data_IF_945697091274
#
_entry.id   IF_945697091274
#
_cell.length_a   1.000
_cell.length_b   1.000
_cell.length_c   1.000
_cell.angle_alpha   90.00
_cell.angle_beta   90.00
_cell.angle_gamma   90.00
#
_symmetry.space_group_name_H-M   'P 1'
#
loop_
_entity.id
_entity.type
_entity.pdbx_description
1 polymer ?
#
# COMPACT_ATOMS: atom_id res chain seq x y z
N UNK A 1 44.52 1.79 46.33
CA UNK A 1 44.65 2.75 47.44
C UNK A 1 42.64 3.32 46.70
N UNK A 2 41.59 2.97 47.22
CA UNK A 2 40.31 3.17 47.34
C UNK A 2 40.24 4.53 46.99
N UNK A 3 40.12 6.01 46.29
CA UNK A 3 39.42 7.16 46.47
C UNK A 3 38.41 7.41 46.43
N UNK A 4 37.96 7.47 47.51
CA UNK A 4 36.28 8.03 47.75
C UNK A 4 36.18 8.75 46.68
N UNK A 5 35.07 8.21 45.27
CA UNK A 5 34.04 9.11 44.99
C UNK A 5 32.91 9.52 45.98
N UNK A 6 33.26 10.97 46.33
CA UNK A 6 32.45 11.48 46.86
C UNK A 6 31.04 11.31 46.10
N UNK A 7 30.13 11.20 46.75
CA UNK A 7 28.78 10.36 45.80
C UNK A 7 28.15 12.22 46.09
N UNK A 8 28.11 12.98 44.93
CA UNK A 8 27.30 13.94 44.79
C UNK A 8 25.80 13.57 44.57
N UNK A 9 24.83 14.71 45.09
CA UNK A 9 23.39 14.47 45.60
C UNK A 9 22.81 14.92 43.97
N UNK A 10 21.72 14.22 43.40
CA UNK A 10 21.33 14.81 42.37
C UNK A 10 21.12 16.41 41.79
N UNK A 11 20.79 17.29 43.21
CA UNK A 11 21.26 18.82 43.21
C UNK A 11 22.36 19.02 43.00
N UNK A 12 23.02 18.53 43.43
CA UNK A 12 24.84 19.41 43.04
C UNK A 12 24.89 18.26 41.41
N UNK A 13 24.55 16.99 41.17
CA UNK A 13 24.90 16.80 40.28
C UNK A 13 24.23 17.91 38.46
N UNK A 14 23.04 18.68 38.91
CA UNK A 14 22.74 18.90 38.42
C UNK A 14 23.29 20.58 38.31
N UNK A 15 24.21 21.04 39.16
CA UNK A 15 24.61 22.06 39.07
C UNK A 15 25.42 22.27 38.59
N UNK A 16 26.27 20.68 38.70
CA UNK A 16 27.90 20.68 38.02
C UNK A 16 27.09 20.83 36.29
N UNK A 17 26.14 19.93 35.65
CA UNK A 17 25.96 20.17 34.05
C UNK A 17 25.26 21.66 33.96
N UNK A 18 25.13 21.85 34.87
CA UNK A 18 24.30 23.61 34.38
C UNK A 18 25.63 24.49 34.20
N UNK A 19 26.46 24.33 34.84
CA UNK A 19 28.13 24.47 34.85
C UNK A 19 28.41 24.20 33.45
N UNK A 20 28.98 23.02 33.74
CA UNK A 20 29.21 22.37 32.03
C UNK A 20 28.44 23.20 31.24
N UNK A 21 27.16 23.41 30.44
CA UNK A 21 26.66 23.79 29.88
C UNK A 21 26.75 25.32 29.44
N UNK A 22 27.57 26.06 30.30
CA UNK A 22 28.07 27.34 30.14
C UNK A 22 26.18 28.24 30.08
N UNK A 23 26.71 29.75 30.33
CA UNK A 23 25.96 30.89 31.34
C UNK A 23 24.42 31.07 30.68
N UNK A 24 24.70 30.78 29.27
CA UNK A 24 23.51 31.10 28.50
C UNK A 24 22.59 29.91 28.36
N UNK A 25 22.53 28.52 28.07
CA UNK A 25 22.08 27.63 27.88
C UNK A 25 21.18 27.19 29.74
N UNK A 26 22.38 27.44 31.13
CA UNK A 26 21.70 27.38 32.00
C UNK A 26 20.45 28.26 32.13
N UNK A 27 20.63 29.91 31.64
CA UNK A 27 19.84 30.61 31.90
C UNK A 27 18.70 30.42 31.18
N UNK A 28 18.38 29.41 29.94
CA UNK A 28 17.18 28.86 29.41
C UNK A 28 16.85 28.07 30.45
N UNK A 29 17.10 27.06 30.61
CA UNK A 29 16.73 25.84 31.40
C UNK A 29 16.28 26.56 33.16
N UNK A 30 17.25 27.47 33.39
CA UNK A 30 16.56 27.94 35.04
C UNK A 30 15.16 28.63 34.94
N UNK A 31 15.02 28.99 33.72
CA UNK A 31 13.41 30.08 33.17
C UNK A 31 12.64 29.06 33.71
N UNK A 32 12.87 27.94 33.39
CA UNK A 32 11.70 27.00 33.38
C UNK A 32 11.55 26.44 34.91
N UNK A 33 12.26 26.60 35.96
CA UNK A 33 12.34 26.06 37.22
C UNK A 33 11.52 26.79 37.95
N UNK A 34 10.76 26.30 39.09
CA UNK A 34 9.73 26.80 40.21
C UNK A 34 10.89 27.73 41.26
N UNK A 35 10.55 28.80 41.62
CA UNK A 35 11.42 29.69 42.84
C UNK A 35 12.02 28.72 44.27
N UNK A 36 11.42 27.24 44.08
CA UNK A 36 12.00 26.94 45.00
C UNK A 36 13.24 25.59 44.51
N UNK A 37 13.13 25.33 43.56
CA UNK A 37 13.99 24.74 42.81
C UNK A 37 15.02 25.64 42.31
N UNK A 38 15.14 26.39 42.02
CA UNK A 38 16.21 27.55 41.45
C UNK A 38 16.80 28.04 42.90
N UNK A 39 16.18 28.36 44.06
CA UNK A 39 16.81 28.51 45.25
C UNK A 39 18.14 27.48 45.47
N UNK A 40 17.38 26.05 45.42
CA UNK A 40 17.98 24.96 45.52
C UNK A 40 19.42 24.90 45.04
N UNK A 41 19.08 24.52 43.36
CA UNK A 41 19.75 24.89 42.36
C UNK A 41 20.91 25.82 42.77
N UNK A 42 20.41 26.99 42.84
CA UNK A 42 21.58 28.21 42.82
C UNK A 42 22.54 28.44 44.11
N UNK A 43 22.04 27.96 45.61
CA UNK A 43 22.68 27.03 46.42
C UNK A 43 23.48 26.00 46.27
N UNK A 44 23.45 25.04 45.10
CA UNK A 44 24.54 24.14 45.26
C UNK A 44 25.76 24.76 44.10
N UNK A 45 25.18 25.31 43.13
CA UNK A 45 25.72 26.10 42.38
C UNK A 45 26.92 26.74 42.88
N UNK A 46 26.19 27.75 44.13
CA UNK A 46 27.14 28.64 44.89
C UNK A 46 28.55 27.87 45.59
N UNK A 47 27.81 26.35 46.17
CA UNK A 47 28.66 25.71 47.32
C UNK A 47 29.26 24.65 46.37
N UNK A 48 29.47 24.53 45.58
CA UNK A 48 30.37 23.18 44.43
C UNK A 48 31.67 24.50 44.75
N UNK A 49 32.23 23.27 45.46
CA UNK A 49 34.40 23.27 45.27
C UNK A 49 34.66 22.97 43.85
N UNK A 50 35.73 22.63 44.00
CA UNK A 50 36.86 22.43 42.68
C UNK A 50 36.06 20.62 42.67
N UNK A 51 35.91 20.73 41.29
CA UNK A 51 34.99 19.72 40.54
C UNK A 51 36.35 19.10 39.56
N UNK A 52 36.76 18.11 39.78
CA UNK A 52 37.51 17.57 38.92
C UNK A 52 36.92 17.53 37.40
N UNK A 53 38.16 17.41 36.53
CA UNK A 53 37.40 16.88 34.70
C UNK A 53 36.86 15.57 34.96
N UNK A 54 37.47 14.53 35.34
CA UNK A 54 37.05 13.41 35.54
C UNK A 54 35.73 13.39 36.03
N UNK A 55 35.26 14.08 37.17
CA UNK A 55 33.93 13.70 37.67
C UNK A 55 33.25 14.27 36.70
N UNK A 56 33.59 16.02 36.36
CA UNK A 56 32.97 16.25 35.14
C UNK A 56 32.70 15.37 34.33
N UNK A 57 33.46 14.58 33.52
CA UNK A 57 33.08 13.77 32.61
C UNK A 57 32.00 13.18 33.01
N UNK A 58 32.09 12.12 34.16
CA UNK A 58 31.54 11.06 34.64
C UNK A 58 29.53 11.65 34.88
N UNK A 59 29.81 12.99 35.23
CA UNK A 59 28.28 13.48 35.71
C UNK A 59 27.89 13.41 34.38
N UNK A 60 27.93 13.61 33.39
CA UNK A 60 27.44 14.59 32.18
C UNK A 60 27.29 13.28 31.30
N UNK A 61 28.47 12.41 31.23
CA UNK A 61 28.48 11.13 30.71
C UNK A 61 26.87 10.09 31.39
N UNK A 62 26.96 10.43 32.51
CA UNK A 62 25.35 9.53 32.93
C UNK A 62 24.65 10.43 33.30
N UNK A 63 24.35 11.48 33.00
CA UNK A 63 23.52 12.75 32.22
C UNK A 63 22.84 11.96 30.91
N UNK A 64 23.95 12.02 30.09
CA UNK A 64 23.60 12.07 28.43
C UNK A 64 23.04 10.31 28.46
N UNK A 65 23.36 9.79 29.07
CA UNK A 65 22.59 8.27 29.24
C UNK A 65 21.26 8.13 29.72
N UNK A 66 21.02 8.84 31.12
CA UNK A 66 20.40 9.00 31.12
C UNK A 66 18.96 9.83 30.67
N UNK A 67 18.96 10.74 29.77
CA UNK A 67 18.35 11.30 29.02
C UNK A 67 18.21 10.36 27.90
N UNK A 68 19.17 9.94 27.10
CA UNK A 68 19.34 8.93 26.22
C UNK A 68 18.24 7.56 26.52
N UNK A 69 18.26 7.17 27.54
CA UNK A 69 17.40 6.42 27.94
C UNK A 69 15.67 6.33 28.33
N UNK A 70 15.47 7.77 28.92
CA UNK A 70 14.30 8.10 28.78
C UNK A 70 13.58 8.90 27.38
N UNK A 71 14.60 9.16 26.03
CA UNK A 71 14.70 9.90 24.83
C UNK A 71 14.51 8.40 23.73
N UNK A 72 13.92 7.57 23.96
CA UNK A 72 13.54 6.70 23.42
C UNK A 72 12.91 6.98 21.90
N UNK A 73 14.43 7.34 21.26
CA UNK A 73 14.06 7.68 20.18
C UNK A 73 13.06 8.17 18.99
N UNK A 74 11.82 9.10 19.78
CA UNK A 74 10.62 9.54 19.14
C UNK A 74 10.41 11.55 19.00
N UNK A 75 11.72 11.71 20.05
CA UNK A 75 11.09 13.47 20.26
C UNK A 75 12.12 14.05 19.57
N UNK A 76 13.71 13.57 19.48
CA UNK A 76 14.53 13.68 18.62
C UNK A 76 15.14 14.24 17.08
N UNK A 77 14.44 13.32 16.85
CA UNK A 77 14.70 13.26 15.33
C UNK A 77 13.67 14.46 14.37
N UNK A 78 12.28 14.78 14.99
CA UNK A 78 11.45 15.82 14.74
C UNK A 78 12.77 17.09 14.70
N UNK A 79 12.91 17.57 15.81
CA UNK A 79 13.78 18.57 15.88
C UNK A 79 15.00 19.12 14.75
N UNK A 80 15.82 17.91 15.09
CA UNK A 80 17.38 17.59 13.78
C UNK A 80 16.64 17.82 11.95
N UNK A 81 15.34 16.75 12.23
CA UNK A 81 15.13 16.91 10.88
C UNK A 81 14.47 18.52 9.72
N UNK A 82 13.92 18.95 11.31
CA UNK A 82 13.43 20.58 10.97
C UNK A 82 14.49 21.19 10.55
N UNK A 83 15.68 21.12 11.46
CA UNK A 83 16.79 22.30 11.44
C UNK A 83 17.39 21.79 10.12
N UNK A 84 17.79 20.43 9.89
CA UNK A 84 18.54 20.07 8.63
C UNK A 84 17.57 20.77 7.08
N UNK A 85 16.39 20.79 7.15
CA UNK A 85 15.62 20.73 5.93
C UNK A 85 15.34 22.07 6.17
N UNK A 86 15.20 22.98 6.75
CA UNK A 86 15.31 24.32 6.76
C UNK A 86 16.81 25.14 6.55
N UNK A 87 18.15 24.59 6.94
CA UNK A 87 19.22 24.89 6.78
C UNK A 87 19.64 24.64 5.12
N UNK A 88 19.49 23.38 4.85
CA UNK A 88 19.47 22.83 3.47
C UNK A 88 18.49 23.33 2.50
N UNK A 89 17.39 23.98 2.22
CA UNK A 89 16.06 24.21 1.14
C UNK A 89 15.61 25.37 1.77
N UNK A 90 15.78 26.16 2.16
CA UNK A 90 15.83 27.70 3.27
C UNK A 90 14.02 27.21 3.69
N UNK A 91 13.53 28.61 4.71
CA UNK A 91 12.53 28.61 5.47
C UNK A 91 10.80 27.78 4.99
N UNK A 92 11.05 28.43 3.66
CA UNK A 92 9.49 28.38 3.29
C UNK A 92 9.37 27.02 2.12
N UNK A 93 10.50 26.19 1.29
CA UNK A 93 10.62 24.77 0.98
C UNK A 93 10.54 24.03 1.87
N UNK A 94 11.60 24.07 3.15
CA UNK A 94 11.40 23.33 4.86
C UNK A 94 10.02 23.43 4.95
N UNK A 95 9.38 24.64 5.30
CA UNK A 95 8.03 24.72 5.75
C UNK A 95 6.80 23.73 5.11
N UNK A 96 6.83 23.78 3.73
CA UNK A 96 5.87 22.67 3.27
C UNK A 96 6.13 21.03 3.51
N UNK A 97 7.77 20.40 3.15
CA UNK A 97 8.15 19.66 3.41
C UNK A 97 7.37 19.41 4.73
N UNK A 98 8.04 20.07 5.83
CA UNK A 98 7.81 19.37 7.29
C UNK A 98 6.56 19.71 7.71
N UNK A 99 5.37 20.09 7.50
CA UNK A 99 4.08 20.07 7.36
C UNK A 99 3.97 19.12 6.71
N UNK A 100 4.08 18.30 5.48
CA UNK A 100 4.01 17.11 5.06
C UNK A 100 4.48 15.93 6.07
N UNK A 101 5.80 15.98 6.27
CA UNK A 101 6.19 15.04 6.98
C UNK A 101 6.00 14.81 8.68
N UNK A 102 5.44 15.95 9.24
CA UNK A 102 4.63 15.98 10.77
C UNK A 102 3.38 16.49 10.91
N UNK A 103 2.42 16.64 9.77
CA UNK A 103 1.33 16.34 9.72
C UNK A 103 0.68 15.11 9.90
N UNK A 104 1.69 13.98 10.49
CA UNK A 104 1.05 13.00 10.00
C UNK A 104 0.82 12.05 11.58
N UNK A 105 0.86 13.17 12.66
CA UNK A 105 0.37 13.32 13.37
C UNK A 105 -1.41 13.64 13.73
N UNK A 106 -2.29 12.55 13.63
CA UNK A 106 -3.70 12.04 13.74
C UNK A 106 -4.16 13.32 11.85
N UNK A 107 -4.11 12.50 10.94
CA UNK A 107 -4.55 12.41 10.02
C UNK A 107 -6.31 12.30 10.32
N UNK A 108 -6.50 13.58 10.65
CA UNK A 108 -8.43 13.90 10.39
C UNK A 108 -9.17 12.83 9.63
N UNK A 109 -9.19 11.79 10.16
CA UNK A 109 -10.39 10.87 9.10
C UNK A 109 -10.87 11.51 7.63
N UNK A 110 -11.16 13.10 8.39
CA UNK A 110 -11.88 14.07 7.17
C UNK A 110 -10.91 14.45 6.08
N UNK A 111 -10.13 14.24 6.50
CA UNK A 111 -8.86 14.39 5.31
C UNK A 111 -8.33 13.09 4.21
N UNK A 112 -8.55 11.99 4.71
CA UNK A 112 -8.37 11.01 4.66
C UNK A 112 -9.84 11.00 3.33
N UNK A 113 -10.73 11.09 3.46
CA UNK A 113 -12.15 11.58 2.70
C UNK A 113 -11.62 12.31 1.33
N UNK A 114 -10.53 13.19 1.25
CA UNK A 114 -10.21 14.20 0.07
C UNK A 114 -9.65 13.22 -0.91
N UNK A 115 -9.20 12.43 -0.48
CA UNK A 115 -8.85 11.27 -1.29
C UNK A 115 -9.24 10.19 -1.66
N UNK A 116 -10.12 9.65 -1.14
CA UNK A 116 -11.34 8.47 -1.27
C UNK A 116 -12.35 8.62 -2.31
N UNK A 117 -12.46 7.88 -3.31
CA UNK A 117 -13.44 7.67 -4.56
C UNK A 117 -14.53 7.76 -3.59
N UNK A 118 -15.38 8.40 -4.74
CA UNK A 118 -16.76 8.60 -4.14
C UNK A 118 -17.63 7.48 -4.10
N UNK A 119 -17.36 6.36 -4.41
CA UNK A 119 -18.12 4.76 -4.66
C UNK A 119 -17.55 4.38 -2.91
N UNK A 120 -16.13 4.28 -2.81
CA UNK A 120 -15.78 4.03 -1.17
C UNK A 120 -16.89 4.86 -0.04
N UNK A 121 -16.98 5.71 -0.24
CA UNK A 121 -17.57 6.67 0.79
C UNK A 121 -18.81 6.29 1.01
N UNK A 122 -19.20 6.41 -0.46
CA UNK A 122 -20.84 5.72 -0.71
C UNK A 122 -21.17 4.86 0.02
N UNK A 123 -20.60 3.82 -0.35
CA UNK A 123 -20.55 2.43 0.35
C UNK A 123 -20.61 2.35 1.70
N UNK A 124 -19.30 2.80 2.54
CA UNK A 124 -19.41 3.37 3.77
C UNK A 124 -20.48 4.22 4.53
N UNK A 125 -21.28 4.83 4.02
CA UNK A 125 -22.43 5.51 3.99
C UNK A 125 -23.95 4.73 4.14
N UNK A 126 -23.96 4.14 3.33
CA UNK A 126 -25.15 3.24 3.06
C UNK A 126 -25.91 2.73 4.54
N UNK A 127 -25.42 2.21 5.53
CA UNK A 127 -25.96 1.92 6.55
C UNK A 127 -26.18 3.15 7.70
N UNK A 128 -25.57 4.70 7.71
CA UNK A 128 -25.39 5.52 8.55
C UNK A 128 -26.36 6.05 8.41
N UNK A 129 -26.34 6.43 9.92
CA UNK A 129 -27.53 7.81 10.22
C UNK A 129 -27.53 8.89 9.36
N UNK A 130 -28.65 9.49 9.02
CA UNK A 130 -28.69 10.56 7.54
C UNK A 130 -27.99 11.71 8.86
N UNK A 131 -27.76 11.92 9.91
CA UNK A 131 -27.12 13.23 10.27
C UNK A 131 -25.78 13.03 9.90
N UNK A 132 -24.68 11.82 10.10
CA UNK A 132 -23.55 11.52 10.09
C UNK A 132 -23.42 11.56 8.52
N UNK A 133 -24.23 10.81 7.55
CA UNK A 133 -23.98 11.56 6.10
C UNK A 133 -23.81 12.41 5.73
N UNK A 134 -24.97 13.56 6.33
CA UNK A 134 -24.86 15.29 6.41
C UNK A 134 -22.88 15.98 7.06
N UNK A 135 -22.94 14.91 8.04
CA UNK A 135 -21.61 15.76 8.42
C UNK A 135 -20.45 15.61 7.52
N UNK A 136 -20.50 14.27 6.33
CA UNK A 136 -19.55 13.59 5.34
C UNK A 136 -19.50 14.58 4.70
N UNK A 137 -21.14 15.13 3.83
CA UNK A 137 -20.96 15.14 2.97
C UNK A 137 -20.92 16.99 3.35
N UNK A 138 -20.85 17.35 4.27
CA UNK A 138 -20.54 19.11 4.33
C UNK A 138 -18.63 18.98 4.32
N UNK A 139 -18.14 17.95 4.68
CA UNK A 139 -17.08 18.20 5.01
C UNK A 139 -16.13 17.89 3.38
N UNK A 140 -17.17 17.92 2.39
CA UNK A 140 -16.56 16.76 1.19
C UNK A 140 -16.09 18.10 0.13
N UNK A 141 -15.75 18.28 -0.94
CA UNK A 141 -15.83 19.00 -2.06
C UNK A 141 -16.87 19.16 -2.87
N UNK A 142 -17.83 19.83 -3.24
CA UNK A 142 -18.98 20.13 -3.78
C UNK A 142 -19.28 19.03 -4.55
N UNK A 143 -17.87 18.69 -5.58
CA UNK A 143 -18.07 17.88 -6.89
C UNK A 143 -18.43 16.72 -6.22
N UNK A 144 -17.35 16.38 -5.43
CA UNK A 144 -16.98 14.84 -4.77
C UNK A 144 -18.38 15.15 -3.71
N UNK A 145 -19.27 15.76 -3.26
CA UNK A 145 -20.14 15.41 -2.13
C UNK A 145 -21.33 15.28 -3.55
N UNK A 146 -21.20 15.76 -4.51
CA UNK A 146 -22.53 15.51 -5.71
C UNK A 146 -22.43 13.91 -6.40
N UNK A 147 -20.90 13.40 -6.61
CA UNK A 147 -20.77 11.87 -6.53
C UNK A 147 -21.12 11.13 -5.54
N UNK A 148 -20.98 11.24 -4.79
CA UNK A 148 -21.33 10.08 -3.58
C UNK A 148 -23.04 10.79 -3.48
N UNK A 149 -23.79 11.28 -3.69
CA UNK A 149 -25.37 11.82 -3.28
C UNK A 149 -25.60 10.81 -4.59
N UNK A 150 -24.70 10.48 -5.31
CA UNK A 150 -25.33 9.97 -6.66
C UNK A 150 -25.60 8.58 -6.89
N UNK A 151 -24.79 7.83 -5.96
CA UNK A 151 -24.66 6.03 -5.62
C UNK A 151 -25.77 6.32 -4.25
N UNK A 152 -26.01 7.05 -3.36
CA UNK A 152 -27.33 6.50 -2.11
C UNK A 152 -28.35 6.28 -2.74
N UNK A 153 -28.87 5.61 -2.09
CA UNK A 153 -30.59 5.33 -1.92
C UNK A 153 -31.60 6.41 -1.21
N UNK A 154 -32.01 6.78 -2.02
CA UNK A 154 -33.57 7.92 -2.18
C UNK A 154 -33.72 8.04 -0.82
N UNK A 155 -34.31 7.50 0.13
CA UNK A 155 -34.50 7.70 1.10
C UNK A 155 -33.45 8.65 2.11
N UNK A 156 -32.44 7.60 2.04
CA UNK A 156 -31.39 8.26 3.06
C UNK A 156 -30.22 9.67 1.97
N UNK A 157 -30.52 9.68 0.90
CA UNK A 157 -30.06 10.90 0.24
C UNK A 157 -30.62 12.16 0.61
N UNK A 158 -32.50 12.14 0.11
CA UNK A 158 -33.11 12.82 0.52
C UNK A 158 -33.22 13.87 1.92
N UNK A 159 -33.49 12.67 2.54
CA UNK A 159 -32.99 13.64 4.14
C UNK A 159 -31.35 13.61 5.13
N UNK A 160 -30.71 13.33 4.21
CA UNK A 160 -29.15 13.69 4.27
C UNK A 160 -29.14 15.33 4.06
N UNK A 161 -29.53 15.39 2.18
CA UNK A 161 -29.27 16.56 2.31
C UNK A 161 -30.17 17.68 2.40
N UNK A 162 -31.23 17.49 3.39
CA UNK A 162 -32.14 18.22 4.01
C UNK A 162 -31.43 18.40 5.29
N UNK A 163 -30.84 17.58 6.10
CA UNK A 163 -29.66 17.96 7.35
C UNK A 163 -28.51 18.51 6.52
N UNK A 164 -28.08 18.48 5.44
CA UNK A 164 -26.92 19.36 4.78
C UNK A 164 -27.34 20.94 5.14
N UNK A 165 -28.67 21.26 4.44
CA UNK A 165 -29.22 22.60 4.09
C UNK A 165 -29.35 23.45 4.94
N UNK A 166 -29.59 22.42 6.59
CA UNK A 166 -30.00 22.92 7.77
C UNK A 166 -28.95 23.06 8.98
N UNK A 167 -27.53 23.13 9.14
CA UNK A 167 -26.70 22.91 9.52
C UNK A 167 -26.04 24.35 9.01
N UNK A 168 -26.06 24.91 10.30
CA UNK A 168 -24.79 26.24 10.54
C UNK A 168 -23.66 26.03 10.87
N UNK A 169 -23.54 25.37 12.30
CA UNK A 169 -22.25 25.25 12.98
C UNK A 169 -22.18 23.60 13.10
N UNK A 170 -20.70 23.08 12.69
CA UNK A 170 -20.52 22.12 12.95
C UNK A 170 -20.32 21.59 14.71
N UNK A 171 -20.81 21.05 15.57
CA UNK A 171 -20.41 20.63 17.00
C UNK A 171 -19.03 20.41 17.11
N UNK A 172 -18.03 21.10 17.96
CA UNK A 172 -16.97 20.74 17.79
C UNK A 172 -16.82 19.12 18.56
N UNK A 173 -17.50 18.21 19.15
CA UNK A 173 -17.41 16.62 19.36
C UNK A 173 -18.09 16.17 18.08
N UNK A 174 -18.78 16.55 17.23
CA UNK A 174 -19.17 15.84 16.16
C UNK A 174 -17.92 15.26 15.01
N UNK A 175 -16.63 16.34 14.95
CA UNK A 175 -15.84 16.02 13.87
C UNK A 175 -15.09 14.96 14.91
N UNK A 176 -14.91 15.00 16.57
CA UNK A 176 -14.43 13.62 17.18
C UNK A 176 -15.06 12.30 16.64
N UNK A 177 -16.37 12.50 16.55
CA UNK A 177 -17.17 11.45 16.42
C UNK A 177 -17.04 11.10 15.01
N UNK A 178 -16.78 11.85 13.76
CA UNK A 178 -16.35 11.75 13.03
C UNK A 178 -15.32 10.93 12.10
N UNK A 179 -14.16 11.35 13.15
CA UNK A 179 -12.87 10.55 13.27
C UNK A 179 -13.03 9.62 13.28
N UNK A 180 -13.60 9.27 14.76
CA UNK A 180 -13.80 7.93 14.37
C UNK A 180 -14.58 6.86 14.19
N UNK A 181 -15.33 7.37 13.26
CA UNK A 181 -16.88 6.73 12.95
C UNK A 181 -15.78 6.63 11.33
N UNK A 182 -15.24 7.55 10.82
CA UNK A 182 -14.23 7.53 10.33
C UNK A 182 -13.08 6.06 10.04
N UNK A 183 -12.16 6.09 11.19
CA UNK A 183 -11.60 5.25 11.48
C UNK A 183 -12.20 3.88 11.58
N UNK A 184 -13.20 3.91 12.21
CA UNK A 184 -13.70 2.38 12.31
C UNK A 184 -14.19 2.39 11.18
N UNK A 185 -14.53 2.63 10.32
CA UNK A 185 -15.46 2.57 8.73
C UNK A 185 -13.85 2.37 8.01
N UNK A 186 -13.20 3.06 7.76
CA UNK A 186 -11.84 3.43 6.85
C UNK A 186 -10.89 2.05 6.92
N UNK A 187 -11.03 1.35 8.85
CA UNK A 187 -9.75 0.16 9.28
C UNK A 187 -10.84 -0.57 8.20
N UNK A 188 -12.40 -0.72 8.28
CA UNK A 188 -13.17 -1.86 7.45
C UNK A 188 -13.46 -1.60 6.25
N UNK A 189 -12.82 -0.38 5.60
CA UNK A 189 -13.17 -0.11 4.20
C UNK A 189 -11.48 -0.36 3.41
N UNK A 190 -10.63 -0.13 4.50
CA UNK A 190 -9.17 -0.53 3.75
C UNK A 190 -8.98 -1.90 3.21
N UNK A 191 -9.78 -2.45 4.25
CA UNK A 191 -10.13 -4.18 3.99
C UNK A 191 -11.22 -4.62 2.42
N UNK A 192 -12.30 -3.45 2.37
CA UNK A 192 -13.12 -3.37 1.72
C UNK A 192 -13.45 -2.44 0.54
N UNK A 193 -12.93 -1.20 0.64
CA UNK A 193 -13.13 0.01 -1.14
C UNK A 193 -11.84 0.16 -1.22
N UNK A 194 -10.60 -1.02 -1.58
CA UNK A 194 -9.57 -1.00 -2.29
C UNK A 194 -10.57 -2.19 -3.25
N UNK A 195 -11.58 -1.75 -3.92
CA UNK A 195 -11.96 -2.00 -4.89
C UNK A 195 -11.74 -2.16 -6.49
N UNK A 196 -10.50 -1.08 -6.49
CA UNK A 196 -9.98 -1.37 -7.43
C UNK A 196 -9.92 -3.48 -7.75
N UNK A 197 -10.23 -4.17 -8.92
CA UNK A 197 -10.05 -5.69 -8.20
C UNK A 197 -8.85 -5.83 -8.15
N UNK A 198 -8.18 -6.19 -7.17
CA UNK A 198 -7.19 -6.20 -6.68
C UNK A 198 -7.00 -8.07 -6.78
N UNK A 199 -7.95 -8.55 -6.54
CA UNK A 199 -8.38 -10.11 -6.32
C UNK A 199 -9.29 -10.58 -6.93
N UNK A 200 -9.01 -11.90 -7.52
CA UNK A 200 -10.45 -12.48 -8.01
C UNK A 200 -9.50 -13.50 -8.68
N UNK A 201 -10.47 -14.86 -9.71
CA UNK A 201 -9.99 -15.96 -10.38
C UNK A 201 -9.02 -15.46 -11.11
N UNK A 202 -8.71 -14.34 -11.87
CA UNK A 202 -7.54 -13.96 -12.96
C UNK A 202 -6.75 -13.88 -11.91
N UNK A 203 -6.20 -13.19 -10.67
CA UNK A 203 -5.38 -12.72 -10.27
C UNK A 203 -4.49 -14.08 -9.37
N UNK A 204 -5.59 -14.87 -8.61
CA UNK A 204 -5.01 -16.48 -8.66
C UNK A 204 -4.80 -16.85 -9.61
N UNK A 205 -4.99 -17.24 -10.62
CA UNK A 205 -4.53 -17.50 -11.91
C UNK A 205 -2.92 -17.31 -12.13
N UNK A 206 -3.01 -15.42 -12.35
CA UNK A 206 -1.51 -15.33 -12.13
C UNK A 206 -0.63 -15.56 -11.29
N UNK A 207 -0.68 -15.69 -10.01
CA UNK A 207 -0.19 -16.25 -8.89
C UNK A 207 0.41 -17.56 -9.16
N UNK A 208 -0.82 -18.18 -9.02
CA UNK A 208 -0.36 -19.71 -9.51
C UNK A 208 0.44 -19.99 -10.78
N UNK A 209 0.36 -19.30 -11.70
CA UNK A 209 1.12 -19.77 -12.64
C UNK A 209 2.54 -19.37 -12.81
N UNK A 210 2.43 -18.33 -11.59
CA UNK A 210 4.09 -18.34 -11.33
C UNK A 210 5.05 -19.20 -10.37
N UNK A 211 3.81 -20.36 -9.77
CA UNK A 211 4.50 -21.00 -8.60
C UNK A 211 5.00 -22.52 -9.17
N UNK A 212 5.81 -23.22 -8.57
CA UNK A 212 5.92 -24.64 -8.76
C UNK A 212 4.71 -25.67 -8.85
N UNK A 213 4.90 -26.35 -10.00
CA UNK A 213 3.77 -27.48 -10.38
C UNK A 213 3.04 -28.04 -9.25
N UNK A 214 4.06 -28.48 -8.13
CA UNK A 214 4.14 -29.01 -7.15
C UNK A 214 3.28 -28.03 -5.83
N UNK A 215 3.35 -26.95 -5.68
CA UNK A 215 2.78 -26.14 -5.31
C UNK A 215 1.34 -25.44 -5.53
N UNK A 216 1.15 -25.33 -6.71
CA UNK A 216 0.05 -24.89 -7.93
C UNK A 216 -0.75 -26.13 -7.70
N UNK A 217 -0.17 -26.91 -8.02
CA UNK A 217 -1.44 -28.15 -8.13
C UNK A 217 -1.93 -28.44 -6.47
N UNK A 218 -1.45 -28.32 -5.47
CA UNK A 218 -2.04 -28.66 -4.07
C UNK A 218 -2.49 -27.82 -3.99
N UNK A 219 -2.24 -26.12 -4.10
CA UNK A 219 -2.90 -25.29 -3.74
C UNK A 219 -4.00 -24.68 -4.57
N UNK A 220 -4.39 -25.27 -6.04
CA UNK A 220 -5.23 -25.42 -6.89
C UNK A 220 -6.59 -26.79 -6.34
N UNK A 221 -5.71 -27.70 -5.99
CA UNK A 221 -6.99 -28.80 -5.40
C UNK A 221 -6.88 -28.57 -3.50
N UNK A 222 -6.36 -27.44 -3.00
CA UNK A 222 -7.53 -27.32 -1.78
C UNK A 222 -8.53 -26.20 -2.19
N UNK A 223 -8.60 -25.17 -3.42
CA UNK A 223 -9.49 -24.41 -4.04
C UNK A 223 -10.38 -24.98 -3.88
N UNK A 224 -10.44 -26.36 -5.01
CA UNK A 224 -11.38 -27.06 -5.54
C UNK A 224 -12.43 -27.73 -4.54
N UNK A 225 -11.78 -28.00 -3.75
CA UNK A 225 -12.68 -28.75 -1.95
C UNK A 225 -13.45 -27.82 -1.63
N UNK A 226 -13.15 -26.64 -1.37
CA UNK A 226 -13.71 -25.55 -0.64
C UNK A 226 -14.48 -25.01 -1.50
N UNK A 227 -14.60 -24.73 -2.99
CA UNK A 227 -15.04 -24.54 -4.06
C UNK A 227 -15.17 -24.67 -5.16
N UNK A 228 -15.55 -25.60 -6.33
CA UNK A 228 -14.87 -26.41 -7.27
C UNK A 228 -15.36 -25.74 -8.17
N UNK A 229 -16.51 -24.64 -8.47
CA UNK A 229 -16.79 -23.73 -9.51
C UNK A 229 -15.40 -22.40 -9.45
N UNK A 230 -14.81 -22.26 -8.25
CA UNK A 230 -14.05 -21.11 -8.16
C UNK A 230 -12.51 -21.49 -8.64
N UNK A 231 -12.53 -22.91 -8.32
CA UNK A 231 -11.34 -23.66 -8.64
C UNK A 231 -10.93 -24.05 -9.67
N UNK A 232 -12.51 -23.95 -11.13
CA UNK A 232 -12.33 -24.40 -12.43
C UNK A 232 -11.81 -23.03 -13.05
N UNK A 233 -12.65 -22.26 -12.78
CA UNK A 233 -12.45 -20.76 -13.23
C UNK A 233 -11.28 -20.32 -13.04
N UNK A 234 -10.73 -20.62 -12.06
CA UNK A 234 -8.93 -20.30 -11.56
C UNK A 234 -7.86 -21.25 -12.59
N UNK A 235 -8.59 -22.30 -12.83
CA UNK A 235 -7.48 -23.28 -13.82
C UNK A 235 -8.25 -23.04 -15.08
N UNK A 236 -9.27 -22.71 -15.40
CA UNK A 236 -9.13 -21.43 -16.91
C UNK A 236 -8.58 -20.78 -17.21
N UNK A 237 -8.38 -19.88 -16.11
CA UNK A 237 -7.43 -18.73 -16.43
C UNK A 237 -5.87 -18.72 -16.59
N UNK A 238 -5.67 -19.61 -15.58
CA UNK A 238 -4.03 -20.57 -15.66
C UNK A 238 -3.50 -20.62 -16.73
N UNK A 239 -4.43 -20.91 -18.23
CA UNK A 239 -3.66 -21.59 -19.56
C UNK A 239 -4.42 -19.88 -20.27
N UNK A 240 -2.72 -19.43 -20.09
CA UNK A 240 -2.99 -18.39 -20.94
C UNK A 240 -2.46 -18.70 -22.59
N UNK A 241 -2.44 -18.12 -23.05
CA UNK A 241 -2.21 -18.38 -24.63
C UNK A 241 -0.92 -18.10 -24.91
N UNK A 242 -0.28 -17.22 -24.59
CA UNK A 242 1.33 -16.91 -24.24
C UNK A 242 2.29 -18.07 -23.63
N UNK A 243 1.52 -19.37 -22.81
CA UNK A 243 2.67 -20.33 -22.69
C UNK A 243 2.28 -21.27 -23.79
N UNK A 244 1.63 -21.38 -24.77
CA UNK A 244 2.76 -21.99 -26.24
C UNK A 244 3.22 -21.49 -26.63
N UNK A 245 4.21 -20.46 -25.93
CA UNK A 245 5.77 -20.34 -26.36
C UNK A 245 6.82 -21.18 -25.65
N UNK A 246 6.51 -21.90 -24.67
CA UNK A 246 6.92 -23.05 -23.69
C UNK A 246 6.35 -24.40 -24.43
N UNK A 247 6.18 -24.96 -25.15
CA UNK A 247 5.41 -26.11 -26.01
C UNK A 247 6.62 -26.29 -27.31
N UNK A 248 7.37 -27.63 -27.19
CA UNK A 248 7.94 -27.85 -27.98
C UNK A 248 7.19 -27.72 -29.47
N UNK A 249 8.47 -27.80 -30.79
CA UNK A 249 7.91 -27.68 -32.12
C UNK A 249 7.23 -28.48 -32.56
N UNK A 250 7.24 -30.16 -31.68
CA UNK A 250 6.44 -30.93 -32.68
C UNK A 250 4.86 -30.54 -31.41
N UNK A 251 5.04 -30.31 -30.54
CA UNK A 251 3.63 -30.28 -29.56
C UNK A 251 2.79 -29.17 -30.64
N UNK A 252 3.00 -28.43 -30.66
CA UNK A 252 2.61 -26.88 -31.33
C UNK A 252 2.02 -27.80 -32.97
N UNK A 253 2.72 -28.63 -33.60
CA UNK A 253 2.62 -29.29 -35.10
C UNK A 253 1.43 -30.16 -34.71
N UNK A 254 1.29 -30.85 -33.13
CA UNK A 254 0.09 -31.66 -33.09
C UNK A 254 -0.89 -30.92 -32.58
N UNK A 255 -0.48 -29.95 -32.30
CA UNK A 255 -1.84 -28.47 -31.85
C UNK A 255 -2.48 -27.96 -33.43
N UNK A 256 -1.76 -27.89 -34.08
CA UNK A 256 -2.13 -27.30 -35.68
C UNK A 256 -2.60 -28.22 -35.93
N UNK A 257 -2.79 -29.45 -35.54
CA UNK A 257 -3.15 -30.41 -36.96
C UNK A 257 -5.38 -29.91 -36.28
N UNK A 258 -5.41 -30.33 -34.72
CA UNK A 258 -6.55 -29.72 -34.41
C UNK A 258 -7.30 -28.77 -34.71
N UNK A 259 -6.45 -27.56 -34.80
CA UNK A 259 -7.23 -26.25 -34.90
C UNK A 259 -7.33 -25.91 -36.32
N UNK A 260 -8.62 -25.42 -36.34
CA UNK A 260 -9.02 -24.51 -37.88
C UNK A 260 -8.55 -23.35 -37.91
N UNK A 261 -7.93 -23.10 -39.30
CA UNK A 261 -7.23 -21.83 -39.78
C UNK A 261 -8.16 -20.86 -39.14
N UNK A 262 -9.42 -20.90 -39.69
CA UNK A 262 -10.03 -19.48 -39.20
C UNK A 262 -10.01 -19.29 -37.90
N UNK A 263 -10.31 -19.89 -36.98
CA UNK A 263 -9.91 -20.20 -35.55
C UNK A 263 -8.44 -19.56 -35.50
N UNK A 264 -8.09 -19.65 -35.66
CA UNK A 264 -5.59 -19.96 -35.81
C UNK A 264 -6.21 -18.14 -36.46
N UNK A 265 -6.68 -17.95 -36.81
CA UNK A 265 -6.44 -16.41 -37.58
C UNK A 265 -7.37 -15.21 -36.79
N UNK A 266 -8.07 -15.89 -35.94
CA UNK A 266 -8.66 -14.73 -35.08
C UNK A 266 -8.09 -14.89 -33.97
N UNK A 267 -7.18 -16.07 -32.83
CA UNK A 267 -6.63 -15.60 -31.82
C UNK A 267 -5.44 -15.22 -32.20
N UNK A 268 -4.49 -15.10 -33.53
CA UNK A 268 -3.33 -14.58 -33.41
C UNK A 268 -3.65 -12.50 -34.02
N UNK A 269 -4.80 -12.61 -33.89
CA UNK A 269 -5.10 -11.19 -34.46
C UNK A 269 -5.00 -10.00 -32.86
N UNK A 270 -4.25 -10.80 -31.79
CA UNK A 270 -4.42 -10.57 -30.49
C UNK A 270 -3.41 -11.13 -29.71
N UNK A 271 -2.80 -11.90 -30.67
CA UNK A 271 -1.05 -12.32 -29.83
C UNK A 271 -0.47 -11.57 -30.06
N UNK A 272 1.14 -11.69 -29.40
CA UNK A 272 1.84 -11.44 -29.05
C UNK A 272 2.91 -11.94 -30.81
N UNK A 273 3.55 -11.09 -30.94
CA UNK A 273 4.56 -10.93 -31.84
C UNK A 273 5.58 -12.72 -31.63
N UNK A 274 6.16 -12.62 -30.84
CA UNK A 274 6.49 -14.11 -30.47
C UNK A 274 5.88 -15.30 -30.58
N UNK A 275 4.90 -15.17 -29.84
CA UNK A 275 3.55 -16.71 -30.01
C UNK A 275 2.88 -16.38 -31.80
N UNK A 276 3.32 -15.55 -32.47
CA UNK A 276 3.05 -15.59 -33.96
C UNK A 276 4.06 -15.96 -34.56
N UNK A 277 5.07 -16.14 -34.50
CA UNK A 277 6.29 -16.41 -35.31
C UNK A 277 6.51 -17.86 -34.48
N UNK A 278 5.98 -18.28 -33.38
CA UNK A 278 6.25 -19.28 -33.14
C UNK A 278 5.24 -20.68 -33.84
N UNK A 279 4.19 -20.35 -34.01
CA UNK A 279 3.14 -20.50 -34.57
C UNK A 279 3.71 -20.91 -36.18
N UNK A 280 3.64 -20.26 -36.68
CA UNK A 280 4.43 -19.67 -38.13
C UNK A 280 5.46 -20.83 -38.47
N UNK A 281 6.32 -20.41 -37.74
CA UNK A 281 7.50 -21.15 -38.02
C UNK A 281 7.06 -23.03 -37.68
N UNK A 282 5.96 -23.03 -37.17
CA UNK A 282 5.95 -24.57 -37.49
C UNK A 282 4.38 -25.15 -38.12
N UNK A 283 4.79 -23.92 -39.05
CA UNK A 283 3.71 -24.34 -40.74
C UNK A 283 4.79 -24.32 -41.50
N UNK A 284 3.97 -25.01 -42.81
CA UNK A 284 4.80 -25.05 -43.85
C UNK A 284 4.74 -23.60 -44.34
N UNK A 285 5.87 -23.23 -45.43
CA UNK A 285 5.79 -22.10 -46.02
C UNK A 285 4.89 -21.14 -46.36
N UNK A 286 4.06 -22.24 -47.38
CA UNK A 286 3.00 -21.69 -48.01
C UNK A 286 2.19 -21.18 -47.09
N UNK A 287 1.51 -21.96 -46.16
CA UNK A 287 0.63 -22.08 -44.95
C UNK A 287 1.05 -20.75 -44.11
N UNK A 288 2.11 -20.76 -43.91
CA UNK A 288 2.37 -19.34 -42.98
C UNK A 288 2.41 -18.14 -43.93
N UNK A 289 2.79 -17.97 -45.05
CA UNK A 289 2.70 -16.60 -46.02
C UNK A 289 1.11 -16.33 -46.02
N UNK A 290 0.38 -17.96 -46.31
CA UNK A 290 -1.04 -17.24 -46.27
C UNK A 290 -1.38 -16.48 -45.06
N UNK A 291 -1.52 -17.37 -43.86
CA UNK A 291 -2.22 -16.60 -42.88
C UNK A 291 -1.56 -14.99 -42.56
N UNK A 292 -0.07 -15.24 -42.74
CA UNK A 292 0.40 -13.69 -42.68
C UNK A 292 -0.49 -12.75 -44.08
N UNK A 293 -0.62 -12.88 -44.87
CA UNK A 293 -1.82 -12.01 -45.68
C UNK A 293 -2.78 -11.92 -45.56
N UNK A 294 -3.69 -12.99 -45.03
CA UNK A 294 -5.03 -13.34 -43.98
C UNK A 294 -5.13 -12.21 -42.61
N UNK A 295 -4.20 -12.52 -42.07
CA UNK A 295 -3.65 -11.44 -40.89
C UNK A 295 -4.08 -9.76 -41.11
N UNK A 296 -3.55 -9.62 -42.31
CA UNK A 296 -2.70 -8.23 -42.70
C UNK A 296 -4.49 -7.56 -43.56
N UNK A 297 -5.05 -8.60 -44.13
CA UNK A 297 -6.49 -8.17 -44.88
C UNK A 297 -7.71 -8.45 -43.84
N UNK A 298 -7.15 -8.94 -42.72
CA UNK A 298 -8.45 -9.05 -41.95
C UNK A 298 -8.49 -7.41 -40.89
N UNK A 299 -10.07 -7.35 -41.05
CA UNK A 299 -11.25 -6.25 -40.64
C UNK A 299 -10.57 -6.32 -39.46
N UNK A 300 -11.63 -5.09 -38.60
CA UNK A 300 -10.95 -5.11 -36.96
C UNK A 300 -11.93 -5.91 -36.14
N UNK A 301 -11.56 -7.41 -35.31
CA UNK A 301 -12.56 -7.72 -34.68
C UNK A 301 -12.97 -7.66 -33.22
N UNK A 302 -13.87 -8.08 -32.26
CA UNK A 302 -14.34 -7.42 -31.18
C UNK A 302 -12.89 -8.25 -30.42
N UNK A 303 -12.40 -8.05 -29.38
CA UNK A 303 -11.55 -8.21 -28.11
C UNK A 303 -12.10 -9.84 -27.84
N UNK A 304 -13.35 -9.90 -27.41
CA UNK A 304 -14.33 -10.80 -26.83
C UNK A 304 -14.13 -12.13 -27.99
N UNK A 305 -14.31 -11.94 -29.28
CA UNK A 305 -14.14 -12.66 -30.20
C UNK A 305 -12.33 -13.73 -30.32
N UNK A 306 -11.77 -12.61 -30.25
CA UNK A 306 -10.45 -13.03 -30.04
C UNK A 306 -10.48 -13.80 -28.80
N UNK A 307 -10.49 -13.31 -27.66
CA UNK A 307 -10.36 -13.99 -26.23
C UNK A 307 -11.13 -15.32 -26.21
N UNK A 308 -12.12 -15.51 -26.98
CA UNK A 308 -12.77 -16.94 -27.26
C UNK A 308 -12.40 -18.03 -28.25
N UNK A 309 -11.63 -17.09 -29.09
CA UNK A 309 -10.78 -18.21 -30.51
C UNK A 309 -9.55 -18.63 -29.43
N UNK A 310 -9.05 -17.59 -29.08
CA UNK A 310 -7.74 -18.21 -27.86
C UNK A 310 -8.28 -19.73 -26.49
N UNK A 311 -9.12 -19.33 -26.34
CA UNK A 311 -9.44 -20.16 -25.02
C UNK A 311 -10.03 -21.50 -26.05
N UNK A 312 -10.53 -21.27 -27.29
CA UNK A 312 -10.81 -22.97 -27.74
C UNK A 312 -9.45 -24.08 -28.23
N UNK A 313 -8.76 -22.53 -28.62
CA UNK A 313 -6.98 -23.72 -28.96
C UNK A 313 -6.74 -23.92 -27.69
N UNK A 314 -6.39 -23.18 -26.19
CA UNK A 314 -6.04 -23.59 -25.11
C UNK A 314 -6.98 -24.82 -24.30
N UNK A 315 -8.35 -25.17 -24.97
CA UNK A 315 -9.13 -26.07 -24.39
C UNK A 315 -8.52 -27.14 -25.62
N UNK A 316 -8.16 -27.19 -26.21
CA UNK A 316 -7.73 -28.63 -27.44
C UNK A 316 -6.45 -28.47 -27.07
N UNK A 317 -5.23 -27.76 -26.65
CA UNK A 317 -4.18 -27.92 -26.18
C UNK A 317 -4.03 -28.71 -24.88
N UNK A 318 -5.15 -28.22 -24.09
CA UNK A 318 -5.49 -29.30 -22.93
C UNK A 318 -5.78 -30.65 -22.76
N UNK A 319 -6.44 -30.77 -23.72
CA UNK A 319 -7.59 -32.10 -24.11
C UNK A 319 -6.13 -33.33 -24.41
N UNK A 320 -5.43 -32.87 -25.45
CA UNK A 320 -4.01 -33.27 -26.01
C UNK A 320 -3.24 -33.30 -24.87
N UNK A 321 -3.30 -32.61 -24.05
CA UNK A 321 -1.93 -32.46 -22.77
C UNK A 321 -2.86 -33.74 -21.84
N UNK A 322 -4.13 -34.14 -21.94
CA UNK A 322 -4.61 -35.07 -20.76
C UNK A 322 -4.76 -36.54 -21.43
N UNK A 323 -4.36 -36.54 -22.83
CA UNK A 323 -4.11 -37.74 -23.77
C UNK A 323 -2.81 -38.00 -24.01
N UNK A 324 -1.95 -37.21 -23.61
CA UNK A 324 -0.32 -37.40 -23.66
C UNK A 324 0.43 -37.14 -24.67
N UNK A 325 -0.64 -36.73 -25.71
CA UNK A 325 -0.22 -36.22 -27.26
C UNK A 325 0.97 -34.91 -26.93
N UNK A 326 0.64 -34.30 -26.29
CA UNK A 326 1.33 -32.78 -26.04
C UNK A 326 1.85 -32.56 -24.63
N UNK A 327 3.05 -32.55 -24.05
CA UNK A 327 3.58 -31.98 -23.13
C UNK A 327 3.83 -30.35 -22.88
N UNK A 328 2.26 -30.09 -22.27
CA UNK A 328 2.30 -28.58 -21.68
C UNK A 328 3.10 -28.96 -20.66
N UNK A 329 4.50 -27.77 -21.03
CA UNK A 329 5.65 -27.90 -19.74
C UNK A 329 5.13 -26.55 -19.00
N UNK A 330 4.39 -27.22 -17.56
CA UNK A 330 4.28 -26.34 -16.28
C UNK A 330 6.05 -25.47 -16.35
N UNK A 331 6.29 -24.35 -15.81
CA UNK A 331 7.51 -24.38 -15.98
C UNK A 331 8.26 -25.17 -14.84
N UNK A 332 8.51 -25.74 -14.43
CA UNK A 332 9.16 -27.10 -12.88
C UNK A 332 9.44 -28.08 -14.14
N UNK A 333 9.18 -28.69 -15.43
CA UNK A 333 10.12 -29.43 -15.37
C UNK A 333 11.27 -29.15 -16.54
N UNK A 334 12.33 -28.64 -15.75
CA UNK A 334 13.62 -28.87 -16.38
C UNK A 334 14.04 -30.12 -16.70
N UNK A 335 13.85 -30.89 -17.71
CA UNK A 335 14.35 -32.43 -17.20
C UNK A 335 15.95 -32.51 -17.84
N UNK A 336 16.65 -32.83 -17.36
CA UNK A 336 18.12 -32.82 -17.03
C UNK A 336 18.30 -34.31 -18.74
#
# INVERSE_FOLDING_TARGET
MVEMTVSLKGVERAAVVLMALGESHAAEILRHLDPRELHKLGVAMANLGNVNRDQISDIVHGFNEEVNNQSSLTLDGENYIRGVLTRALGREKARGILEHIFDGGEQSGVDSLKWMDASAIAGGLREEHPQVVALVLSSLRPEQAAEVVNLLPSPLRDEALLRVAILDEIPAGALAELNELIEKQVMRNINAAATSKIGGPKRAAEILGRLDAAIEGQILDNIKEVDADLGGKIEDLMVVFENLLGLSDRDIQTLLREVSSEMLLVALRGADEAVRQKIMGNMSKRAADLLRDDLEAMPPVKLSDVENAQKEIMSAAKRLAEAGEITLSSKGDQLV
#
